data_IF_866748933905
#
_entry.id   IF_866748933905
#
_cell.length_a   1.000
_cell.length_b   1.000
_cell.length_c   1.000
_cell.angle_alpha   90.00
_cell.angle_beta   90.00
_cell.angle_gamma   90.00
#
_symmetry.space_group_name_H-M   'P 1'
#
loop_
_entity.id
_entity.type
_entity.pdbx_description
1 polymer ?
#
# COMPACT_ATOMS: atom_id res chain seq x y z
N UNK A 1 37.13 -13.77 4.32
CA UNK A 1 35.57 -14.02 4.36
C UNK A 1 34.84 -13.31 3.17
N UNK A 2 34.41 -13.84 2.38
CA UNK A 2 33.88 -12.77 1.47
C UNK A 2 32.50 -13.21 0.96
N UNK A 3 31.89 -14.14 1.60
CA UNK A 3 30.64 -14.59 1.56
C UNK A 3 29.20 -13.55 2.18
N UNK A 4 29.84 -12.44 3.11
CA UNK A 4 28.57 -12.34 4.04
C UNK A 4 28.39 -10.79 3.38
N UNK A 5 28.48 -10.13 1.94
CA UNK A 5 28.25 -9.24 1.44
C UNK A 5 27.17 -9.14 0.69
N UNK A 6 26.81 -10.18 -0.35
CA UNK A 6 25.83 -10.35 -0.87
C UNK A 6 24.08 -10.96 -0.24
N UNK A 7 24.65 -11.89 0.53
CA UNK A 7 23.10 -12.28 0.87
C UNK A 7 22.94 -11.25 2.11
N UNK A 8 23.52 -10.48 3.06
CA UNK A 8 22.96 -9.10 3.81
C UNK A 8 22.43 -8.10 3.14
N UNK A 9 22.90 -7.95 1.77
CA UNK A 9 22.36 -6.56 1.22
C UNK A 9 21.19 -6.86 0.27
N UNK A 10 20.81 -8.45 0.13
CA UNK A 10 19.71 -8.92 -0.76
C UNK A 10 18.63 -9.09 0.49
N UNK A 11 18.95 -9.48 1.89
CA UNK A 11 17.86 -9.47 3.16
C UNK A 11 17.75 -8.01 3.57
N UNK A 12 18.36 -7.34 3.54
CA UNK A 12 18.11 -5.46 3.89
C UNK A 12 16.61 -5.32 3.17
N UNK A 13 17.44 -5.77 1.50
CA UNK A 13 16.48 -5.11 0.36
C UNK A 13 14.74 -5.40 0.84
N UNK A 14 14.69 -6.87 0.89
CA UNK A 14 14.00 -7.36 0.83
C UNK A 14 13.02 -7.41 2.22
N UNK A 15 13.51 -6.63 2.93
CA UNK A 15 12.94 -6.47 4.70
C UNK A 15 11.79 -5.97 4.06
N UNK A 16 11.72 -5.03 3.39
CA UNK A 16 10.38 -4.35 3.98
C UNK A 16 9.37 -4.89 2.94
N UNK A 17 9.66 -5.48 1.81
CA UNK A 17 8.53 -6.50 1.19
C UNK A 17 7.88 -7.75 2.19
N UNK A 18 8.99 -8.41 2.94
CA UNK A 18 8.47 -9.58 3.72
C UNK A 18 7.87 -9.04 4.67
N UNK A 19 8.35 -7.98 5.54
CA UNK A 19 7.34 -7.07 6.43
C UNK A 19 5.71 -6.75 5.67
N UNK A 20 5.56 -5.84 4.76
CA UNK A 20 4.44 -5.70 4.42
C UNK A 20 3.52 -7.11 3.76
N UNK A 21 4.13 -8.05 3.80
CA UNK A 21 3.36 -9.75 3.32
C UNK A 21 3.03 -9.84 4.74
N UNK A 22 3.83 -10.03 5.50
CA UNK A 22 3.69 -10.82 6.79
C UNK A 22 2.30 -9.78 7.33
N UNK A 23 2.67 -8.79 7.08
CA UNK A 23 0.91 -7.99 7.61
C UNK A 23 -0.16 -8.22 7.22
N UNK A 24 -0.18 -8.60 5.89
CA UNK A 24 -1.21 -9.25 5.48
C UNK A 24 -2.13 -10.50 5.45
N UNK A 25 -0.96 -11.32 6.09
CA UNK A 25 -1.51 -12.55 7.01
C UNK A 25 -1.93 -12.24 8.16
N UNK A 26 -1.77 -11.33 8.59
CA UNK A 26 -1.83 -10.67 10.54
C UNK A 26 -3.33 -10.27 10.11
N UNK A 27 -3.16 -9.45 8.92
CA UNK A 27 -5.02 -9.06 8.65
C UNK A 27 -5.67 -9.58 8.33
N UNK A 28 -5.62 -11.14 7.43
CA UNK A 28 -6.85 -11.70 7.28
C UNK A 28 -6.60 -12.51 8.18
N UNK A 29 -6.12 -12.60 9.10
CA UNK A 29 -6.61 -13.60 10.10
C UNK A 29 -7.81 -12.88 10.91
N UNK A 30 -7.15 -11.43 11.18
CA UNK A 30 -8.42 -10.67 11.86
C UNK A 30 -9.63 -10.73 10.94
N UNK A 31 -10.02 -10.82 10.05
CA UNK A 31 -11.40 -10.52 9.65
C UNK A 31 -11.92 -12.12 9.94
N UNK A 32 -11.49 -13.06 10.10
CA UNK A 32 -12.01 -14.01 10.20
C UNK A 32 -12.89 -13.70 11.43
N UNK A 33 -11.86 -13.99 12.64
CA UNK A 33 -11.77 -13.97 14.00
C UNK A 33 -13.29 -12.74 14.01
N UNK A 34 -12.67 -11.46 13.85
CA UNK A 34 -13.51 -10.32 13.84
C UNK A 34 -15.28 -10.26 13.50
N UNK A 35 -15.32 -11.30 12.04
CA UNK A 35 -16.75 -11.75 11.46
C UNK A 35 -17.48 -12.73 12.74
N UNK A 36 -16.57 -13.75 13.63
CA UNK A 36 -17.17 -14.71 14.36
C UNK A 36 -17.54 -13.86 15.16
N UNK A 37 -17.09 -12.53 16.01
CA UNK A 37 -17.25 -11.82 17.45
C UNK A 37 -18.60 -10.90 16.60
N UNK A 38 -18.34 -10.35 15.69
CA UNK A 38 -19.40 -9.45 15.63
C UNK A 38 -21.06 -9.94 15.09
N UNK A 39 -20.93 -11.36 14.37
CA UNK A 39 -22.09 -12.06 14.38
C UNK A 39 -22.57 -12.50 15.60
N UNK A 40 -21.82 -12.68 16.87
CA UNK A 40 -22.11 -12.71 18.02
C UNK A 40 -22.76 -11.83 18.67
N UNK A 41 -23.30 -10.63 17.98
CA UNK A 41 -23.14 -9.84 18.85
C UNK A 41 -23.29 -8.98 19.85
N UNK A 42 -21.55 -8.63 19.46
CA UNK A 42 -20.76 -7.62 20.07
C UNK A 42 -20.64 -6.33 19.04
N UNK A 43 -20.92 -5.18 20.16
CA UNK A 43 -21.29 -3.81 19.08
C UNK A 43 -19.44 -3.28 18.74
N UNK A 44 -19.74 -3.52 17.27
CA UNK A 44 -18.16 -2.76 16.79
C UNK A 44 -17.65 -1.57 17.28
N UNK A 45 -18.23 -0.48 18.14
CA UNK A 45 -17.75 0.22 18.96
C UNK A 45 -16.73 0.29 20.07
N UNK A 46 -17.16 -0.73 20.59
CA UNK A 46 -16.80 -1.64 21.97
C UNK A 46 -15.63 -2.04 21.35
N UNK A 47 -15.64 -3.05 20.52
CA UNK A 47 -14.53 -3.60 19.63
C UNK A 47 -13.06 -2.39 18.93
N UNK A 48 -13.73 -1.49 18.63
CA UNK A 48 -12.88 -0.92 18.55
C UNK A 48 -12.53 0.19 19.60
N UNK A 49 -12.64 0.17 20.74
CA UNK A 49 -12.09 0.75 22.12
C UNK A 49 -10.93 -0.52 22.77
N UNK A 50 -11.66 -1.62 22.70
CA UNK A 50 -10.92 -2.63 23.20
C UNK A 50 -9.68 -2.88 22.07
N UNK A 51 -9.79 -2.50 21.33
CA UNK A 51 -8.78 -3.27 20.30
C UNK A 51 -7.70 -2.52 20.07
N UNK A 52 -7.89 -1.15 20.31
CA UNK A 52 -7.32 0.05 20.33
C UNK A 52 -6.53 0.24 21.95
N UNK A 53 -7.02 -0.24 23.16
CA UNK A 53 -6.78 -0.01 24.51
C UNK A 53 -5.66 -1.82 24.59
N UNK A 54 -5.79 -2.58 23.47
CA UNK A 54 -5.16 -4.03 24.30
C UNK A 54 -3.16 -3.48 23.44
N UNK A 55 -3.92 -2.79 22.09
CA UNK A 55 -2.55 -2.07 21.30
C UNK A 55 -1.67 -1.14 22.02
N UNK A 56 -2.51 -0.08 22.37
CA UNK A 56 -1.87 0.54 23.65
C UNK A 56 -1.08 0.15 24.65
N UNK A 57 -1.65 -0.71 25.18
CA UNK A 57 -1.17 -1.36 26.51
C UNK A 57 0.03 -2.37 26.22
N UNK A 58 0.41 -3.05 24.92
CA UNK A 58 1.29 -3.87 24.58
C UNK A 58 2.29 -2.81 24.02
N UNK A 59 2.66 -1.91 23.46
CA UNK A 59 3.36 -1.18 22.40
C UNK A 59 3.87 0.04 23.41
N UNK A 60 3.16 0.76 24.50
CA UNK A 60 3.76 1.48 24.97
C UNK A 60 4.85 1.14 26.53
N UNK A 61 4.77 -0.16 26.93
CA UNK A 61 6.27 -0.24 27.34
C UNK A 61 7.26 -0.16 26.70
N UNK A 62 7.19 -0.82 25.38
CA UNK A 62 8.49 -1.27 24.55
C UNK A 62 8.98 0.62 23.88
N UNK A 63 7.74 1.21 23.47
CA UNK A 63 8.19 2.49 24.03
C UNK A 63 8.65 3.54 24.68
N UNK A 64 8.00 3.06 25.79
CA UNK A 64 9.23 3.60 27.26
C UNK A 64 10.66 3.30 27.30
N UNK A 65 10.78 1.82 27.24
CA UNK A 65 12.10 1.53 27.22
C UNK A 65 13.27 1.77 26.10
N UNK A 66 12.47 1.50 24.82
CA UNK A 66 13.60 1.63 23.78
C UNK A 66 14.01 2.60 23.37
N UNK A 67 12.44 3.57 23.50
CA UNK A 67 13.01 4.97 22.60
C UNK A 67 12.89 5.93 23.39
N UNK A 68 13.21 5.78 25.23
CA UNK A 68 13.15 6.87 26.20
C UNK A 68 14.40 7.98 26.01
N UNK A 69 15.47 7.58 25.49
CA UNK A 69 16.66 8.68 25.57
C UNK A 69 16.26 9.51 23.82
N UNK A 70 15.97 8.74 23.08
CA UNK A 70 15.78 9.44 21.05
C UNK A 70 13.98 10.03 20.93
N UNK A 71 12.97 10.20 21.94
CA UNK A 71 11.91 10.62 22.01
C UNK A 71 12.43 12.51 21.13
N UNK A 72 11.38 12.86 20.52
CA UNK A 72 12.02 14.26 19.85
C UNK A 72 10.62 15.05 21.26
N UNK A 73 11.26 16.26 20.87
CA UNK A 73 9.48 16.81 22.26
C UNK A 73 8.58 16.69 21.30
N UNK A 74 7.40 16.59 21.75
CA UNK A 74 6.20 16.93 21.27
C UNK A 74 5.96 18.03 21.49
N UNK A 75 5.79 18.85 20.42
CA UNK A 75 5.12 20.01 20.17
C UNK A 75 3.85 20.17 19.82
N UNK A 76 3.03 21.10 20.03
CA UNK A 76 1.53 21.47 20.18
C UNK A 76 0.85 20.76 18.67
N UNK A 77 1.64 21.54 17.55
CA UNK A 77 1.44 20.90 15.84
C UNK A 77 1.91 19.51 15.78
N UNK A 78 2.78 19.01 16.26
CA UNK A 78 3.18 17.34 16.54
C UNK A 78 1.84 16.20 17.25
N UNK A 79 1.40 16.91 18.31
CA UNK A 79 0.37 16.37 19.09
C UNK A 79 -0.80 16.69 18.54
N UNK A 80 -1.17 17.51 17.96
CA UNK A 80 -2.03 18.13 16.74
C UNK A 80 -2.51 16.81 15.50
N UNK A 81 -0.99 16.39 14.83
CA UNK A 81 -1.01 15.51 13.83
C UNK A 81 -1.29 14.32 14.49
N UNK A 82 -0.87 13.51 15.60
CA UNK A 82 -1.29 12.53 16.49
C UNK A 82 -2.56 12.49 16.84
N UNK A 83 -2.92 13.61 17.53
CA UNK A 83 -4.70 13.15 17.31
C UNK A 83 -5.40 13.39 16.16
N UNK A 84 -5.32 13.86 14.93
CA UNK A 84 -5.82 13.50 14.04
C UNK A 84 -5.62 12.32 13.50
N UNK A 85 -4.19 11.50 13.82
CA UNK A 85 -3.72 10.04 13.34
C UNK A 85 -4.70 9.40 13.98
N UNK A 86 -5.16 9.61 15.53
CA UNK A 86 -6.00 8.72 15.93
C UNK A 86 -7.49 8.86 15.71
N UNK A 87 -7.58 9.69 14.83
CA UNK A 87 -9.29 9.81 14.53
C UNK A 87 -9.20 9.61 13.09
N UNK A 88 -8.47 9.61 12.09
CA UNK A 88 -8.59 8.90 11.04
C UNK A 88 -8.44 7.64 11.08
N UNK A 89 -7.67 7.14 11.11
CA UNK A 89 -7.72 5.34 11.23
C UNK A 89 -8.59 4.77 12.49
N UNK A 90 -8.40 4.58 13.71
CA UNK A 90 -8.48 4.13 14.94
C UNK A 90 -10.48 4.51 14.64
N UNK A 91 -10.61 5.13 15.00
CA UNK A 91 -12.08 6.01 14.97
C UNK A 91 -12.90 6.37 13.48
N UNK A 92 -12.35 7.05 12.40
CA UNK A 92 -13.45 7.08 11.45
C UNK A 92 -13.16 5.99 10.42
N UNK A 93 -12.00 5.15 9.82
CA UNK A 93 -12.42 3.95 9.17
C UNK A 93 -12.66 3.10 9.61
N UNK A 94 -12.25 2.52 10.92
CA UNK A 94 -13.08 1.31 11.63
C UNK A 94 -14.34 1.13 11.77
N UNK A 95 -14.71 2.79 12.68
CA UNK A 95 -16.50 2.35 12.37
C UNK A 95 -17.12 3.04 11.51
N UNK A 96 -16.68 3.47 10.27
CA UNK A 96 -17.02 3.66 9.08
C UNK A 96 -17.38 2.56 8.19
N UNK A 97 -16.25 1.98 8.33
CA UNK A 97 -15.66 0.32 7.47
C UNK A 97 -17.19 -0.53 8.12
N UNK A 98 -17.25 -0.34 9.64
CA UNK A 98 -17.63 -1.83 10.18
C UNK A 98 -19.37 -1.12 10.10
N UNK A 99 -19.94 -0.18 9.87
CA UNK A 99 -21.09 0.70 9.89
C UNK A 99 -21.11 0.63 8.05
N UNK A 100 -20.86 0.66 7.30
CA UNK A 100 -20.71 0.76 5.99
C UNK A 100 -21.15 -1.20 5.63
N UNK A 101 -20.55 -2.00 5.81
CA UNK A 101 -20.40 -3.13 6.31
C UNK A 101 -21.76 -4.08 6.57
N UNK A 102 -22.39 -2.91 7.39
CA UNK A 102 -23.30 -3.75 8.02
C UNK A 102 -24.94 -3.03 6.73
N UNK A 103 -24.70 -1.90 6.12
CA UNK A 103 -25.36 -1.01 5.19
C UNK A 103 -25.18 -1.46 3.83
N UNK A 104 -24.01 -2.52 3.73
CA UNK A 104 -23.96 -2.99 1.89
C UNK A 104 -23.55 -4.36 2.16
N UNK A 105 -23.07 -4.90 0.92
CA UNK A 105 -22.44 -6.68 1.29
C UNK A 105 -21.14 -6.66 1.65
N UNK A 106 -20.41 -7.63 2.01
CA UNK A 106 -19.33 -7.51 2.00
C UNK A 106 -18.11 -8.06 0.66
N UNK A 107 -19.12 -8.20 -0.42
CA UNK A 107 -18.25 -7.77 -1.68
C UNK A 107 -18.19 -6.33 -1.74
N UNK A 108 -19.11 -5.67 -1.37
CA UNK A 108 -18.74 -4.05 -2.15
C UNK A 108 -17.77 -3.49 -1.28
N UNK A 109 -17.87 -3.84 -0.10
CA UNK A 109 -16.87 -3.70 1.21
C UNK A 109 -15.29 -3.65 0.78
N UNK A 110 -15.59 -4.74 0.25
CA UNK A 110 -13.88 -5.39 -0.01
C UNK A 110 -13.10 -4.43 -1.23
N UNK A 111 -14.57 -4.41 -2.32
CA UNK A 111 -13.95 -3.56 -3.67
C UNK A 111 -13.58 -2.38 -3.10
N UNK A 112 -14.47 -1.66 -2.15
CA UNK A 112 -14.12 0.25 -1.46
C UNK A 112 -12.17 -0.27 -0.94
N UNK A 113 -12.12 -1.53 -0.02
CA UNK A 113 -10.80 -1.37 0.67
C UNK A 113 -9.68 -1.34 -0.57
N UNK A 114 -10.01 -2.43 -1.41
CA UNK A 114 -9.33 -2.49 -2.70
C UNK A 114 -8.65 -0.89 -3.75
N UNK A 115 -9.51 -0.21 -3.49
CA UNK A 115 -9.36 1.26 -3.86
C UNK A 115 -8.60 2.26 -2.82
N UNK A 116 -8.05 1.93 -1.89
CA UNK A 116 -7.37 2.23 -1.04
C UNK A 116 -5.78 2.70 -2.11
N UNK A 117 -5.14 1.76 -2.55
CA UNK A 117 -3.83 2.20 -3.30
C UNK A 117 -3.80 2.87 -4.38
N UNK A 118 -5.09 3.25 -5.22
CA UNK A 118 -5.58 3.99 -5.75
C UNK A 118 -5.61 5.63 -4.99
N UNK A 119 -6.70 5.46 -4.02
CA UNK A 119 -7.21 6.53 -2.85
C UNK A 119 -6.00 6.91 -2.58
N UNK A 120 -4.98 6.46 -1.90
CA UNK A 120 -3.72 6.97 -1.09
C UNK A 120 -3.01 7.25 -2.13
N UNK A 121 -2.60 6.29 -3.76
CA UNK A 121 -1.38 7.49 -5.05
C UNK A 121 -2.17 8.53 -5.01
N UNK A 122 -3.87 9.18 -4.99
CA UNK A 122 -4.21 10.27 -6.17
C UNK A 122 -3.51 11.21 -4.35
N UNK A 123 -3.98 10.88 -3.24
CA UNK A 123 -3.33 12.16 -1.96
C UNK A 123 -2.44 12.28 -2.05
N UNK A 124 -1.03 10.66 -2.02
CA UNK A 124 0.23 11.39 -2.55
C UNK A 124 0.90 12.39 -3.42
N UNK A 125 0.00 12.44 -4.67
CA UNK A 125 -0.03 13.66 -5.68
C UNK A 125 -0.46 14.89 -5.18
N UNK A 126 -1.36 14.47 -4.20
CA UNK A 126 -1.98 16.46 -4.15
C UNK A 126 -1.40 16.81 -3.04
N UNK A 127 -0.58 16.03 -1.92
CA UNK A 127 0.28 16.32 -1.03
C UNK A 127 1.30 16.36 -1.68
N UNK A 128 1.89 16.06 -3.30
CA UNK A 128 3.83 16.26 -3.37
C UNK A 128 4.53 15.82 -2.76
N UNK A 129 4.02 14.54 -2.51
CA UNK A 129 5.15 13.13 -1.86
C UNK A 129 5.32 12.41 -2.83
N UNK A 130 4.62 12.71 -4.18
CA UNK A 130 5.06 11.65 -5.16
C UNK A 130 4.89 12.45 -6.50
N UNK A 131 5.96 12.81 -7.11
CA UNK A 131 5.93 13.43 -8.44
C UNK A 131 5.67 12.90 -9.68
N UNK A 132 4.45 12.95 -10.13
CA UNK A 132 4.20 11.97 -11.09
C UNK A 132 4.89 13.16 -12.31
N UNK A 133 6.30 12.68 -13.22
CA UNK A 133 6.37 13.35 -14.32
C UNK A 133 6.14 12.11 -15.56
N UNK A 134 4.91 12.31 -15.78
CA UNK A 134 4.40 11.19 -17.11
C UNK A 134 5.15 10.71 -18.21
N UNK A 135 6.64 11.51 -18.11
CA UNK A 135 7.30 11.06 -19.49
C UNK A 135 8.07 10.14 -18.68
N UNK A 136 8.51 10.29 -17.15
CA UNK A 136 9.14 9.27 -17.00
C UNK A 136 8.78 7.46 -16.68
N UNK A 137 9.09 6.30 -17.28
CA UNK A 137 8.97 5.12 -17.60
C UNK A 137 8.39 4.94 -16.10
N UNK A 138 9.73 5.06 -14.69
CA UNK A 138 9.16 4.82 -13.99
C UNK A 138 7.78 4.84 -13.09
N UNK A 139 7.24 6.24 -13.65
CA UNK A 139 5.79 6.99 -13.06
C UNK A 139 4.81 6.28 -13.55
N UNK A 140 5.25 6.04 -14.94
CA UNK A 140 4.02 5.57 -16.02
C UNK A 140 3.88 4.24 -15.40
N UNK A 141 4.75 3.28 -14.62
CA UNK A 141 4.67 1.97 -14.07
C UNK A 141 4.18 1.89 -12.74
N UNK A 142 4.30 2.82 -12.08
CA UNK A 142 3.50 3.18 -10.70
C UNK A 142 2.11 3.23 -10.60
N UNK A 143 1.84 4.20 -11.65
CA UNK A 143 0.22 4.79 -12.14
C UNK A 143 -0.34 3.37 -12.82
N UNK A 144 0.28 3.12 -14.37
CA UNK A 144 -0.49 1.65 -14.70
C UNK A 144 -0.32 0.83 -13.42
N UNK A 145 0.55 0.10 -12.79
CA UNK A 145 0.29 -1.04 -11.79
C UNK A 145 -0.33 -1.06 -10.81
N UNK A 146 -0.98 0.80 -9.98
CA UNK A 146 -1.97 0.92 -9.65
C UNK A 146 -3.31 0.69 -10.02
N UNK A 147 -3.31 0.73 -11.44
CA UNK A 147 -4.70 0.82 -11.67
C UNK A 147 -4.94 -0.93 -12.37
N UNK A 148 -3.88 -1.53 -12.55
CA UNK A 148 -3.84 -2.82 -12.69
C UNK A 148 -4.17 -3.64 -11.40
N UNK A 149 -3.35 -3.05 -10.49
CA UNK A 149 -3.60 -3.91 -9.11
C UNK A 149 -5.34 -3.83 -8.70
N UNK A 150 -5.87 -2.53 -8.86
CA UNK A 150 -7.33 -2.01 -8.69
C UNK A 150 -8.40 -3.06 -9.30
N UNK A 151 -7.80 -2.85 -10.52
CA UNK A 151 -8.59 -3.54 -11.82
C UNK A 151 -8.81 -4.94 -11.17
N UNK A 152 -7.52 -5.39 -10.87
CA UNK A 152 -7.17 -7.18 -10.38
C UNK A 152 -7.79 -7.63 -9.49
N UNK A 153 -8.02 -6.42 -8.25
CA UNK A 153 -9.00 -6.75 -6.96
C UNK A 153 -10.17 -6.19 -7.47
N UNK A 154 -10.70 -5.92 -7.93
CA UNK A 154 -12.16 -5.58 -8.74
C UNK A 154 -12.61 -7.35 -9.51
N UNK A 155 -11.65 -7.62 -10.25
CA UNK A 155 -12.06 -8.36 -11.02
C UNK A 155 -12.43 -9.80 -9.61
N UNK A 156 -11.48 -10.13 -8.54
CA UNK A 156 -11.29 -10.89 -8.33
C UNK A 156 -12.84 -10.62 -6.87
N UNK A 157 -13.07 -9.85 -7.13
CA UNK A 157 -14.20 -9.13 -5.95
C UNK A 157 -15.51 -9.36 -6.51
N UNK A 158 -15.51 -9.20 -8.09
CA UNK A 158 -16.96 -8.63 -8.56
C UNK A 158 -17.60 -10.02 -9.40
N UNK A 159 -16.38 -10.74 -10.47
CA UNK A 159 -16.64 -11.95 -10.81
C UNK A 159 -16.13 -12.55 -10.49
N UNK A 160 -17.15 -13.94 -10.75
CA UNK A 160 -16.90 -15.19 -10.02
C UNK A 160 -16.54 -16.06 -11.30
N UNK A 161 -17.51 -16.24 -12.36
CA UNK A 161 -17.32 -16.91 -14.06
C UNK A 161 -17.12 -18.14 -13.34
N UNK A 162 -16.85 -19.32 -14.05
CA UNK A 162 -16.65 -20.70 -13.97
C UNK A 162 -16.48 -21.74 -12.59
N UNK A 163 -16.43 -22.34 -11.82
CA UNK A 163 -15.63 -22.83 -10.77
C UNK A 163 -14.85 -23.96 -11.13
N UNK A 164 -13.71 -23.71 -10.73
CA UNK A 164 -12.69 -24.03 -10.46
C UNK A 164 -12.55 -25.23 -9.52
N UNK A 165 -12.71 -26.70 -9.82
CA UNK A 165 -12.59 -27.91 -9.10
C UNK A 165 -11.02 -28.43 -8.64
N UNK A 166 -10.84 -28.02 -7.47
CA UNK A 166 -9.62 -28.14 -6.64
C UNK A 166 -9.78 -29.40 -6.59
N UNK A 167 -9.10 -30.71 -6.10
CA UNK A 167 -8.65 -31.47 -6.24
C UNK A 167 -9.46 -32.06 -4.13
N UNK A 168 -9.40 -30.68 -3.80
CA UNK A 168 -9.78 -30.95 -2.21
C UNK A 168 -11.44 -30.33 -2.18
N UNK A 169 -12.23 -29.92 -3.24
CA UNK A 169 -13.02 -29.30 -2.91
C UNK A 169 -14.13 -29.97 -3.35
N UNK A 170 -14.15 -31.40 -3.34
CA UNK A 170 -15.41 -32.19 -3.79
C UNK A 170 -16.73 -31.80 -2.99
N UNK A 171 -16.85 -32.01 -1.99
CA UNK A 171 -17.74 -31.61 -1.09
C UNK A 171 -18.17 -30.66 -0.08
N UNK A 172 -18.76 -29.81 -0.78
CA UNK A 172 -19.48 -28.51 -0.19
C UNK A 172 -20.42 -28.27 -1.55
N UNK A 173 -21.82 -28.00 -0.90
CA UNK A 173 -23.03 -27.53 -0.91
C UNK A 173 -23.15 -25.93 -1.26
N UNK A 174 -23.25 -25.43 -2.02
CA UNK A 174 -23.81 -24.08 -2.13
C UNK A 174 -24.80 -23.30 -1.18
N UNK A 175 -24.23 -22.96 -0.30
CA UNK A 175 -25.01 -21.96 0.66
C UNK A 175 -25.50 -20.56 0.12
N UNK A 176 -26.39 -20.26 -0.92
CA UNK A 176 -26.51 -19.21 -1.09
C UNK A 176 -27.03 -18.31 0.23
N UNK A 177 -26.75 -17.59 0.56
CA UNK A 177 -26.54 -16.43 1.33
C UNK A 177 -27.52 -16.09 0.85
N UNK A 178 -29.30 -15.89 1.29
CA UNK A 178 -29.68 -14.96 0.44
C UNK A 178 -29.51 -13.07 1.49
N UNK A 179 -29.13 -12.44 0.20
CA UNK A 179 -28.89 -11.06 0.13
C UNK A 179 -29.69 -10.81 1.16
N UNK A 180 -30.08 -10.31 2.17
CA UNK A 180 -31.30 -9.47 2.80
C UNK A 180 -31.36 -8.25 1.98
N UNK A 181 -32.57 -8.03 1.09
CA UNK A 181 -32.89 -6.73 0.24
C UNK A 181 -32.93 -5.25 1.20
N UNK A 182 -31.49 -5.32 1.07
CA UNK A 182 -31.32 -3.64 1.89
C UNK A 182 -32.26 -2.30 1.22
N UNK A 183 -32.78 -1.81 1.74
CA UNK A 183 -33.34 -0.51 1.05
C UNK A 183 -32.50 0.14 0.55
N UNK A 184 -32.84 0.66 -1.20
CA UNK A 184 -31.90 1.63 -1.66
C UNK A 184 -31.25 2.52 -1.12
N UNK A 185 -31.89 3.52 -0.10
CA UNK A 185 -31.48 4.31 0.67
C UNK A 185 -30.49 3.88 1.58
N UNK A 186 -30.51 2.47 2.23
CA UNK A 186 -29.67 2.16 3.18
C UNK A 186 -28.19 1.79 2.43
N UNK A 187 -28.58 1.35 1.52
CA UNK A 187 -27.29 0.70 0.51
C UNK A 187 -26.54 2.13 -0.03
N UNK A 188 -27.22 3.03 -0.52
CA UNK A 188 -26.42 4.51 -0.53
C UNK A 188 -25.86 4.74 0.61
N UNK A 189 -26.17 4.92 1.73
CA UNK A 189 -25.97 5.24 3.05
C UNK A 189 -24.96 4.48 3.44
N UNK A 190 -24.73 3.04 3.30
CA UNK A 190 -23.33 2.30 3.19
C UNK A 190 -22.17 2.39 2.75
N UNK A 191 -22.33 2.55 1.21
CA UNK A 191 -22.04 3.19 0.49
C UNK A 191 -20.71 4.52 0.90
N UNK A 192 -21.30 5.55 0.99
CA UNK A 192 -20.79 6.82 1.65
C UNK A 192 -19.68 6.82 2.27
N UNK A 193 -20.70 5.56 3.61
CA UNK A 193 -19.83 5.45 4.75
C UNK A 193 -18.39 4.50 4.46
N UNK A 194 -18.61 3.88 3.46
CA UNK A 194 -17.09 2.97 3.11
C UNK A 194 -16.30 3.87 2.36
N UNK A 195 -16.68 5.08 1.62
CA UNK A 195 -15.94 5.51 1.10
C UNK A 195 -15.26 6.65 2.10
N UNK A 196 -16.26 7.51 3.00
CA UNK A 196 -15.17 7.59 4.02
C UNK A 196 -14.40 7.19 4.61
N UNK A 197 -14.42 5.82 4.98
CA UNK A 197 -13.56 5.02 5.45
C UNK A 197 -12.40 4.75 4.72
N UNK A 198 -12.38 4.22 3.28
CA UNK A 198 -11.19 4.77 2.07
C UNK A 198 -10.90 5.76 2.09
N UNK A 199 -11.04 6.71 2.72
CA UNK A 199 -9.81 7.79 2.22
C UNK A 199 -10.00 8.13 3.47
N UNK A 200 -10.46 8.06 4.88
CA UNK A 200 -10.03 8.60 6.24
C UNK A 200 -8.70 7.55 6.25
N UNK A 201 -8.87 6.19 5.76
CA UNK A 201 -7.72 5.80 5.32
C UNK A 201 -6.09 5.81 5.26
N UNK A 202 -7.00 6.33 3.40
CA UNK A 202 -5.58 6.39 3.12
C UNK A 202 -4.73 7.86 3.79
N UNK A 203 -5.76 8.82 3.77
CA UNK A 203 -5.52 10.08 4.74
C UNK A 203 -4.66 9.69 5.71
N UNK A 204 -5.08 8.81 6.70
CA UNK A 204 -3.72 8.05 7.92
C UNK A 204 -2.52 7.92 7.39
N UNK A 205 -2.35 6.98 5.98
CA UNK A 205 -0.80 6.83 5.79
C UNK A 205 -0.70 8.20 5.22
N UNK A 206 -0.70 9.09 4.62
CA UNK A 206 -0.54 10.28 3.90
C UNK A 206 0.11 11.29 5.47
N UNK A 207 -0.61 11.21 5.98
CA UNK A 207 -0.83 12.49 7.55
C UNK A 207 0.34 11.44 8.73
N UNK A 208 1.08 10.00 8.76
CA UNK A 208 1.36 9.28 9.05
C UNK A 208 2.87 9.35 8.73
N UNK A 209 2.97 9.59 7.07
CA UNK A 209 4.81 9.59 6.74
C UNK A 209 4.56 10.89 7.05
N UNK A 210 3.64 12.05 7.26
CA UNK A 210 4.60 13.47 7.09
C UNK A 210 4.96 13.43 8.40
N UNK A 211 3.88 13.33 9.86
CA UNK A 211 4.45 12.96 11.03
C UNK A 211 5.68 12.08 11.01
N UNK A 212 5.94 11.20 10.39
CA UNK A 212 7.41 10.40 10.54
C UNK A 212 8.63 11.31 10.12
N UNK A 213 8.23 12.15 9.61
CA UNK A 213 9.58 12.85 9.18
C UNK A 213 9.74 13.76 10.33
N UNK A 214 8.95 14.18 11.13
CA UNK A 214 9.01 15.42 12.37
C UNK A 214 9.04 14.59 13.53
N UNK A 215 8.63 13.37 13.43
CA UNK A 215 8.41 12.56 14.56
C UNK A 215 9.53 11.25 14.49
N UNK A 216 10.73 10.81 14.69
CA UNK A 216 11.28 9.68 14.23
C UNK A 216 10.87 8.60 14.97
N UNK A 217 10.56 8.31 16.35
CA UNK A 217 10.28 7.60 17.12
C UNK A 217 9.04 6.60 16.64
N UNK A 218 9.15 5.73 16.23
CA UNK A 218 8.60 5.19 16.09
C UNK A 218 7.15 4.08 16.78
N UNK A 219 7.95 3.81 17.79
CA UNK A 219 7.13 2.89 18.56
C UNK A 219 6.14 4.00 19.57
N UNK A 220 6.48 4.77 20.01
CA UNK A 220 6.36 6.08 20.83
C UNK A 220 5.28 6.35 19.58
N UNK A 221 5.27 6.61 18.97
CA UNK A 221 4.02 7.25 17.65
C UNK A 221 2.64 6.37 17.65
N UNK A 222 3.41 4.92 17.06
CA UNK A 222 2.31 3.76 17.33
C UNK A 222 1.37 4.27 19.13
N UNK A 223 2.37 4.31 19.86
CA UNK A 223 1.50 4.03 21.16
C UNK A 223 0.69 5.23 21.15
N UNK A 224 0.85 6.56 21.05
CA UNK A 224 0.19 7.90 21.63
C UNK A 224 -1.27 7.79 20.29
N UNK A 225 -0.51 7.01 19.12
CA UNK A 225 -1.75 7.03 18.37
C UNK A 225 -2.83 6.06 18.24
N UNK A 226 -2.70 4.86 19.10
CA UNK A 226 -2.95 3.96 19.51
C UNK A 226 -4.39 4.21 21.17
N UNK A 227 -3.48 5.35 21.58
CA UNK A 227 -3.98 5.63 22.91
C UNK A 227 -5.00 6.74 22.62
N UNK A 228 -5.09 8.20 22.07
CA UNK A 228 -5.64 9.07 21.64
C UNK A 228 -6.68 8.02 20.72
N UNK A 229 -6.45 7.11 19.64
CA UNK A 229 -7.57 6.15 19.69
C UNK A 229 -7.81 5.64 20.68
N UNK A 230 -7.79 5.54 21.18
CA UNK A 230 -9.02 4.80 22.14
C UNK A 230 -9.80 5.41 23.05
N UNK A 231 -8.91 6.92 23.46
CA UNK A 231 -9.79 8.15 24.00
C UNK A 231 -10.95 8.28 23.00
N UNK A 232 -10.74 9.22 21.89
CA UNK A 232 -11.64 9.20 20.80
C UNK A 232 -13.09 8.27 20.56
N UNK A 233 -12.08 7.26 20.77
CA UNK A 233 -13.29 5.85 20.52
C UNK A 233 -14.35 6.10 21.82
N UNK A 234 -13.60 5.86 22.90
CA UNK A 234 -14.58 5.92 24.01
C UNK A 234 -16.17 7.40 23.99
N UNK A 235 -15.19 8.14 23.21
CA UNK A 235 -16.10 9.60 23.46
C UNK A 235 -17.03 8.92 22.38
N UNK A 236 -17.19 8.09 21.50
CA UNK A 236 -18.04 7.90 19.99
C UNK A 236 -18.71 6.75 21.24
N UNK A 237 -18.28 5.74 21.45
CA UNK A 237 -18.78 4.73 21.73
C UNK A 237 -20.18 5.45 23.27
N UNK A 238 -19.75 5.81 24.00
CA UNK A 238 -20.23 6.22 25.24
C UNK A 238 -21.52 7.21 24.13
N UNK A 239 -21.21 8.43 23.48
CA UNK A 239 -22.50 8.72 22.22
C UNK A 239 -23.50 7.88 21.86
N UNK A 240 -22.61 6.31 20.96
CA UNK A 240 -23.31 5.62 20.10
C UNK A 240 -24.37 4.51 20.78
N UNK A 241 -23.68 3.87 21.74
CA UNK A 241 -23.80 2.77 23.04
C UNK A 241 -23.97 3.38 24.64
N UNK A 242 -25.49 3.79 24.65
CA UNK A 242 -25.97 3.91 25.63
C UNK A 242 -26.30 2.96 26.71
N UNK A 243 -25.96 1.69 26.51
CA UNK A 243 -26.13 0.91 27.05
C UNK A 243 -25.02 -0.29 27.86
N UNK A 244 -24.51 0.04 29.18
CA UNK A 244 -23.35 -0.39 30.10
C UNK A 244 -22.97 -1.77 29.93
N UNK A 245 -24.15 -2.94 29.81
CA UNK A 245 -24.08 -3.95 29.07
C UNK A 245 -23.18 -4.55 27.92
N UNK A 246 -23.28 -3.30 26.79
CA UNK A 246 -22.37 -3.85 26.33
C UNK A 246 -20.96 -3.29 25.84
N UNK A 247 -20.91 -2.89 26.84
CA UNK A 247 -19.36 -2.55 27.54
C UNK A 247 -18.54 -3.73 27.89
N UNK A 248 -19.55 -4.93 28.77
CA UNK A 248 -19.04 -5.75 29.11
C UNK A 248 -18.59 -7.19 28.51
N UNK A 249 -16.94 -7.19 28.32
CA UNK A 249 -16.07 -8.01 27.51
C UNK A 249 -16.25 -9.25 28.86
N UNK A 250 -16.48 -10.72 27.93
CA UNK A 250 -16.30 -11.88 28.61
C UNK A 250 -15.24 -12.58 28.29
N UNK A 251 -14.57 -13.32 29.12
CA UNK A 251 -13.74 -14.61 28.88
C UNK A 251 -14.23 -15.30 27.87
N UNK A 252 -14.24 -14.52 26.15
CA UNK A 252 -14.75 -15.47 25.11
C UNK A 252 -14.11 -15.07 24.06
N UNK A 253 -14.82 -15.52 22.65
CA UNK A 253 -13.80 -15.36 21.61
C UNK A 253 -14.14 -13.85 21.47
N UNK A 254 -14.51 -13.03 22.03
CA UNK A 254 -14.71 -11.70 21.90
C UNK A 254 -13.80 -10.91 22.56
N UNK A 255 -12.73 -11.05 23.43
CA UNK A 255 -11.58 -10.76 24.50
C UNK A 255 -10.79 -11.06 23.45
N UNK A 256 -10.83 -12.50 22.97
CA UNK A 256 -9.48 -12.71 21.80
C UNK A 256 -9.53 -12.18 20.90
N UNK A 257 -10.75 -11.76 20.23
CA UNK A 257 -11.20 -11.08 19.08
C UNK A 257 -10.03 -9.73 19.37
N UNK A 258 -10.53 -8.70 20.03
CA UNK A 258 -10.12 -8.15 20.56
C UNK A 258 -8.51 -7.76 20.96
N UNK A 259 -8.13 -8.50 21.83
CA UNK A 259 -6.63 -8.84 22.25
C UNK A 259 -6.06 -9.43 20.55
N UNK A 260 -6.66 -9.59 19.87
CA UNK A 260 -5.55 -10.47 18.48
C UNK A 260 -5.67 -8.82 17.59
N UNK A 261 -6.80 -8.53 17.96
CA UNK A 261 -6.86 -6.93 16.59
C UNK A 261 -6.06 -6.08 17.34
N UNK A 262 -6.02 -5.85 18.27
CA UNK A 262 -5.30 -5.11 18.82
C UNK A 262 -4.05 -5.14 18.87
N UNK A 263 -3.00 -6.61 19.28
CA UNK A 263 -1.83 -6.74 19.46
C UNK A 263 -1.19 -7.05 17.78
N UNK A 264 -2.00 -8.18 16.72
CA UNK A 264 -1.21 -7.88 15.87
C UNK A 264 -1.59 -6.76 14.50
N UNK A 265 -3.20 -6.46 14.64
CA UNK A 265 -3.42 -5.85 13.54
C UNK A 265 -3.29 -3.87 13.65
N UNK A 266 -3.36 -3.68 15.50
CA UNK A 266 -2.92 -2.54 14.99
C UNK A 266 -1.96 -2.52 16.30
N UNK A 267 -1.06 -2.70 16.90
CA UNK A 267 0.09 -2.56 17.75
C UNK A 267 0.93 -2.72 16.21
N UNK A 268 1.82 -4.02 16.14
CA UNK A 268 2.42 -4.83 15.20
C UNK A 268 2.23 -3.96 13.99
N UNK A 269 1.44 -3.86 13.47
CA UNK A 269 0.81 -3.77 12.19
C UNK A 269 1.34 -2.03 12.21
N UNK A 270 0.61 -1.25 13.26
CA UNK A 270 1.23 0.52 12.48
C UNK A 270 2.21 0.90 12.87
N UNK A 271 3.52 0.27 13.95
CA UNK A 271 4.68 0.18 14.06
C UNK A 271 5.34 -0.39 12.84
N UNK A 272 5.59 -1.56 12.34
CA UNK A 272 5.73 -2.23 10.90
C UNK A 272 5.57 -0.96 9.97
N UNK A 273 4.11 -1.03 9.38
CA UNK A 273 3.63 -0.21 8.47
C UNK A 273 4.82 0.89 8.31
N UNK A 274 4.62 2.07 9.87
CA UNK A 274 5.61 3.46 9.32
C UNK A 274 6.90 3.09 9.63
N UNK A 275 7.50 2.13 9.86
CA UNK A 275 8.89 1.57 9.59
C UNK A 275 9.33 1.44 8.45
N UNK A 276 8.01 0.38 7.22
CA UNK A 276 8.19 0.53 5.41
C UNK A 276 8.04 1.65 5.09
N UNK A 277 7.25 2.73 5.69
CA UNK A 277 6.31 3.89 4.87
C UNK A 277 7.51 4.76 4.86
N UNK A 278 8.53 5.21 6.08
CA UNK A 278 9.18 6.12 6.54
C UNK A 278 10.46 5.70 5.11
N UNK A 279 10.85 4.42 4.74
CA UNK A 279 11.53 4.09 3.70
C UNK A 279 11.10 3.85 2.53
N UNK A 280 9.93 3.61 2.21
CA UNK A 280 9.78 2.93 0.51
C UNK A 280 8.76 4.35 0.71
N UNK A 281 7.61 5.00 0.90
CA UNK A 281 6.56 5.77 0.86
C UNK A 281 5.36 5.06 1.22
N UNK A 282 4.03 5.93 1.25
CA UNK A 282 2.71 5.75 1.71
C UNK A 282 2.17 4.74 0.40
N UNK A 283 2.30 5.21 -0.41
CA UNK A 283 2.19 4.85 -1.99
C UNK A 283 2.52 2.77 -1.89
N UNK A 284 3.84 2.66 -1.71
CA UNK A 284 4.71 1.30 -1.70
C UNK A 284 3.62 0.78 -0.57
N UNK A 285 3.23 1.05 0.70
CA UNK A 285 2.76 0.54 2.09
C UNK A 285 1.40 -0.07 1.10
N UNK A 286 0.69 1.05 0.49
CA UNK A 286 -1.35 0.51 0.52
C UNK A 286 -1.23 -0.27 -0.92
N UNK A 287 0.09 -0.33 -1.50
CA UNK A 287 -0.33 -0.99 -2.97
C UNK A 287 -0.19 -2.91 -2.49
N UNK A 288 0.22 -3.24 -1.12
CA UNK A 288 0.15 -4.22 -0.64
C UNK A 288 -1.29 -4.90 -0.26
N UNK A 289 -2.27 -3.76 0.06
CA UNK A 289 -3.59 -4.13 0.89
C UNK A 289 -4.59 -5.09 -0.15
N UNK A 290 -4.38 -5.03 -1.64
CA UNK A 290 -5.20 -6.50 -1.81
C UNK A 290 -4.58 -7.47 -1.94
N UNK A 291 -2.89 -7.63 -1.71
CA UNK A 291 -2.61 -9.07 -1.02
C UNK A 291 -3.44 -9.98 0.04
N UNK A 292 -3.93 -8.91 1.06
CA UNK A 292 -4.71 -9.75 1.78
C UNK A 292 -5.67 -10.60 1.22
N UNK A 293 -6.65 -10.30 0.43
CA UNK A 293 -7.69 -10.84 -0.40
C UNK A 293 -7.45 -12.11 -1.00
N UNK A 294 -6.48 -11.89 -1.39
CA UNK A 294 -5.71 -13.72 -2.07
C UNK A 294 -5.39 -14.50 -1.09
N UNK A 295 -4.73 -13.65 -0.07
CA UNK A 295 -4.40 -14.61 1.41
C UNK A 295 -5.96 -15.37 1.80
N UNK A 296 -7.05 -14.68 2.05
CA UNK A 296 -7.75 -14.98 3.13
C UNK A 296 -9.11 -15.66 2.10
N UNK A 297 -8.58 -15.45 0.38
CA UNK A 297 -9.04 -16.52 -0.34
C UNK A 297 -8.75 -17.83 -0.18
N UNK A 298 -7.09 -17.74 -0.67
CA UNK A 298 -6.69 -19.15 -0.34
C UNK A 298 -6.59 -20.11 1.03
N UNK A 299 -7.17 -19.42 2.13
CA UNK A 299 -7.69 -19.79 3.05
C UNK A 299 -8.83 -20.59 3.43
N UNK A 300 -9.87 -19.51 2.99
CA UNK A 300 -11.23 -20.19 3.07
C UNK A 300 -11.73 -21.25 2.28
N UNK A 301 -10.86 -21.07 1.11
CA UNK A 301 -10.55 -22.32 0.48
C UNK A 301 -9.72 -24.05 0.72
N UNK A 302 -8.36 -23.48 1.62
CA UNK A 302 -8.39 -24.87 2.64
C UNK A 302 -9.17 -25.26 4.18
N UNK A 303 -9.39 -24.17 4.81
CA UNK A 303 -9.86 -24.55 5.62
C UNK A 303 -11.88 -24.46 5.90
N UNK A 304 -11.96 -23.95 4.88
CA UNK A 304 -13.74 -23.50 4.73
C UNK A 304 -14.12 -24.69 3.71
N UNK A 305 -13.55 -25.39 2.68
CA UNK A 305 -13.97 -25.70 1.27
C UNK A 305 -14.25 -24.75 0.18
N UNK A 306 -14.02 -23.79 0.49
CA UNK A 306 -14.56 -22.76 -0.31
C UNK A 306 -14.44 -23.02 -1.89
N UNK A 307 -15.21 -22.87 -2.74
CA UNK A 307 -14.51 -23.07 -4.27
C UNK A 307 -13.99 -21.93 -4.64
N UNK A 308 -12.95 -22.01 -5.27
CA UNK A 308 -12.33 -20.64 -6.01
C UNK A 308 -12.62 -20.77 -7.72
N UNK A 309 -13.05 -19.61 -7.63
CA UNK A 309 -13.81 -19.20 -9.68
C UNK A 309 -12.40 -18.69 -10.49
N UNK A 310 -12.82 -18.85 -11.31
CA UNK A 310 -11.83 -18.12 -12.56
C UNK A 310 -11.64 -16.78 -12.35
N UNK A 311 -12.97 -16.01 -11.77
CA UNK A 311 -12.21 -14.91 -11.34
C UNK A 311 -11.19 -14.13 -10.44
N UNK A 312 -11.68 -15.06 -9.69
CA UNK A 312 -10.60 -15.14 -8.09
C UNK A 312 -9.01 -15.17 -8.80
N UNK A 313 -8.75 -16.08 -9.65
CA UNK A 313 -7.27 -16.44 -10.43
C UNK A 313 -7.03 -15.49 -11.33
N UNK A 314 -7.45 -15.07 -12.26
CA UNK A 314 -7.13 -14.12 -13.12
C UNK A 314 -6.98 -12.53 -12.15
N UNK A 315 -7.87 -12.50 -11.01
CA UNK A 315 -7.97 -11.25 -10.26
C UNK A 315 -6.60 -11.30 -9.72
N UNK A 316 -6.20 -12.24 -8.85
CA UNK A 316 -5.23 -12.59 -8.21
C UNK A 316 -3.98 -12.79 -9.34
N UNK A 317 -3.85 -13.16 -10.47
CA UNK A 317 -2.78 -12.90 -11.22
C UNK A 317 -2.76 -11.13 -11.80
N UNK A 318 -3.98 -10.73 -12.14
CA UNK A 318 -3.42 -8.99 -12.00
C UNK A 318 -3.07 -8.37 -11.05
N UNK A 319 -3.47 -8.45 -10.08
CA UNK A 319 -2.96 -8.12 -8.49
C UNK A 319 -1.48 -8.25 -8.56
N UNK A 320 -0.87 -9.34 -8.74
CA UNK A 320 0.62 -9.28 -8.34
C UNK A 320 1.54 -8.88 -9.60
N UNK A 321 0.79 -9.01 -10.79
CA UNK A 321 1.28 -7.83 -12.03
C UNK A 321 1.38 -6.61 -11.58
N UNK A 322 0.32 -5.88 -11.02
CA UNK A 322 -0.11 -4.92 -10.80
C UNK A 322 0.95 -4.09 -9.97
N UNK A 323 1.21 -5.39 -8.67
CA UNK A 323 2.22 -5.24 -7.76
C UNK A 323 3.57 -4.79 -8.25
N UNK A 324 4.04 -6.34 -9.16
CA UNK A 324 5.03 -6.16 -9.44
C UNK A 324 6.00 -4.98 -10.04
N UNK A 325 4.97 -4.32 -10.91
CA UNK A 325 4.98 -2.92 -11.69
C UNK A 325 5.00 -1.72 -10.84
N UNK A 326 4.15 -1.88 -9.57
CA UNK A 326 4.57 -0.67 -8.63
C UNK A 326 5.93 -0.64 -8.14
N UNK A 327 5.88 -2.10 -7.74
CA UNK A 327 7.69 -2.06 -6.81
C UNK A 327 8.72 -1.88 -7.54
N UNK A 328 8.16 -2.49 -8.94
CA UNK A 328 9.89 -2.02 -9.63
C UNK A 328 9.93 -0.92 -10.29
N UNK A 329 8.94 0.07 -10.25
CA UNK A 329 9.02 1.64 -10.36
C UNK A 329 9.37 2.30 -9.73
N UNK A 330 8.99 1.78 -7.96
CA UNK A 330 9.81 2.27 -6.79
C UNK A 330 11.44 1.92 -6.94
N UNK A 331 11.72 0.92 -7.31
CA UNK A 331 12.89 -0.06 -6.97
C UNK A 331 13.78 0.79 -8.09
N UNK A 332 13.45 1.17 -9.15
CA UNK A 332 14.00 2.02 -9.85
C UNK A 332 14.29 3.69 -9.55
N UNK A 333 13.49 3.71 -9.03
CA UNK A 333 13.41 5.57 -7.84
C UNK A 333 14.85 5.37 -7.00
N UNK A 334 14.60 4.44 -6.24
CA UNK A 334 15.73 4.28 -5.09
C UNK A 334 17.05 4.46 -5.81
N UNK A 335 17.68 3.32 -6.49
CA UNK A 335 18.38 3.40 -7.88
C UNK A 335 19.30 4.32 -8.09
N UNK A 336 18.43 5.50 -8.79
CA UNK A 336 18.67 6.80 -9.05
C UNK A 336 18.82 8.10 -8.20
N UNK A 337 18.58 7.43 -6.73
CA UNK A 337 18.64 8.42 -5.74
C UNK A 337 20.02 8.17 -5.07
N UNK A 338 20.42 6.81 -5.15
CA UNK A 338 21.69 6.37 -4.86
C UNK A 338 22.76 6.70 -5.93
N UNK A 339 22.13 6.62 -6.87
CA UNK A 339 23.25 7.31 -8.30
C UNK A 339 23.67 8.72 -8.23
N UNK A 340 22.58 9.45 -7.59
CA UNK A 340 22.64 11.11 -7.55
C UNK A 340 23.50 11.47 -6.31
N UNK A 341 23.67 10.50 -4.96
CA UNK A 341 24.56 10.73 -4.07
C UNK A 341 25.73 10.13 -4.61
N UNK A 342 26.35 9.66 -5.12
CA UNK A 342 27.95 9.52 -5.90
C UNK A 342 28.45 10.75 -6.24
N UNK A 343 28.93 11.61 -5.78
CA UNK A 343 29.42 13.15 -6.71
C UNK A 343 30.21 12.39 -7.47
N UNK A 344 29.80 13.31 -8.82
CA UNK A 344 30.51 12.45 -10.09
C UNK A 344 31.95 13.19 -9.91
N UNK A 345 33.14 12.43 -10.81
CA UNK A 345 34.10 13.19 -10.50
C UNK A 345 34.27 14.46 -11.02
N UNK A 346 35.13 15.39 -10.03
CA UNK A 346 34.85 16.64 -10.01
C UNK A 346 35.94 17.13 -11.95
N UNK A 347 35.39 17.61 -12.38
CA UNK A 347 36.08 18.30 -13.69
C UNK A 347 37.19 19.26 -13.32
N UNK A 348 38.00 18.97 -12.63
CA UNK A 348 38.93 20.19 -12.79
C UNK A 348 39.45 20.53 -14.24
N UNK A 349 38.75 22.06 -14.36
CA UNK A 349 39.61 22.63 -15.67
C UNK A 349 40.83 23.82 -15.16
N UNK A 350 41.78 23.32 -15.82
CA UNK A 350 42.76 24.10 -15.81
C UNK A 350 44.07 23.71 -15.29
N UNK A 351 45.34 23.46 -16.55
CA UNK A 351 46.71 24.21 -17.04
C UNK A 351 47.52 22.84 -16.91
N UNK A 352 48.45 22.24 -17.71
CA UNK A 352 49.80 22.11 -18.13
C UNK A 352 50.58 21.34 -16.86
N UNK A 353 51.23 20.30 -17.51
CA UNK A 353 52.92 20.12 -17.11
C UNK A 353 52.80 18.29 -17.49
N UNK A 354 53.90 18.13 -18.70
CA UNK A 354 54.85 16.92 -18.69
C UNK A 354 54.75 15.88 -18.28
N UNK A 355 53.80 14.29 -19.16
CA UNK A 355 54.94 13.35 -19.55
C UNK A 355 54.88 12.31 -18.17
N UNK A 356 54.80 11.25 -18.85
CA UNK A 356 55.61 9.47 -18.41
C UNK A 356 55.03 8.94 -17.45
N UNK A 357 54.33 7.92 -17.37
CA UNK A 357 54.45 6.69 -16.02
C UNK A 357 53.17 5.80 -16.71
N UNK A 358 53.33 4.49 -17.64
CA UNK A 358 52.68 3.25 -18.01
C UNK A 358 52.41 2.58 -16.30
N UNK A 359 51.06 2.13 -15.67
CA UNK A 359 50.48 0.49 -15.34
C UNK A 359 48.64 0.61 -16.03
N UNK A 360 48.57 -0.44 -16.79
CA UNK A 360 47.76 -0.57 -16.97
C UNK A 360 46.40 -1.33 -15.90
N UNK A 361 45.42 -0.89 -15.83
CA UNK A 361 44.37 -1.58 -16.25
C UNK A 361 44.10 -3.14 -15.15
N UNK A 362 43.30 -3.20 -14.59
CA UNK A 362 42.03 -4.00 -14.74
C UNK A 362 41.03 -3.89 -13.31
N UNK A 363 39.36 -4.32 -14.23
CA UNK A 363 37.99 -4.42 -13.44
C UNK A 363 37.52 -3.06 -13.28
N UNK A 364 36.81 -2.40 -14.24
CA UNK A 364 35.90 -1.06 -14.60
C UNK A 364 35.07 -1.33 -15.73
N UNK A 365 34.91 -2.59 -16.79
CA UNK A 365 34.45 -2.58 -17.77
C UNK A 365 33.29 -3.18 -18.25
N UNK A 366 32.53 -4.11 -16.80
CA UNK A 366 31.97 -5.22 -17.47
C UNK A 366 30.43 -4.86 -17.27
N UNK A 367 29.74 -3.59 -16.81
CA UNK A 367 28.66 -3.35 -16.21
C UNK A 367 28.26 -2.11 -17.55
N UNK A 368 28.90 -1.88 -18.41
CA UNK A 368 28.48 -0.78 -19.34
C UNK A 368 28.00 -1.39 -21.01
N UNK A 369 28.64 -2.62 -21.12
CA UNK A 369 28.10 -3.04 -22.21
C UNK A 369 26.52 -3.85 -22.43
N UNK A 370 26.30 -4.52 -21.58
CA UNK A 370 25.03 -4.94 -21.41
C UNK A 370 23.69 -4.17 -21.76
N UNK A 371 23.72 -2.65 -21.68
CA UNK A 371 22.53 -2.11 -21.79
C UNK A 371 23.10 -1.35 -23.38
N UNK A 372 23.46 -1.52 -24.06
CA UNK A 372 23.91 -0.93 -25.32
C UNK A 372 23.99 -1.98 -26.97
N UNK A 373 23.72 -2.94 -26.28
CA UNK A 373 23.49 -4.10 -27.25
C UNK A 373 22.31 -5.11 -27.45
N UNK A 374 21.34 -4.00 -26.93
CA UNK A 374 19.50 -4.48 -27.01
C UNK A 374 19.14 -3.10 -27.78
N UNK A 375 19.28 -2.17 -28.12
CA UNK A 375 18.93 -1.10 -28.72
C UNK A 375 19.06 -1.17 -30.50
N UNK A 376 19.81 -1.90 -31.02
CA UNK A 376 20.29 -2.13 -32.75
C UNK A 376 19.66 -3.25 -33.35
N UNK A 377 18.49 -3.86 -32.56
CA UNK A 377 17.95 -4.98 -33.54
C UNK A 377 16.63 -4.96 -33.85
N UNK A 378 16.03 -3.95 -34.51
CA UNK A 378 14.38 -3.98 -35.09
C UNK A 378 14.98 -3.01 -36.50
N UNK A 379 15.47 -4.17 -37.50
CA UNK A 379 15.33 -3.59 -38.84
C UNK A 379 14.04 -3.63 -39.21
N UNK A 380 13.42 -2.47 -39.99
CA UNK A 380 12.18 -2.78 -40.74
C UNK A 380 12.42 -2.20 -41.88
N UNK A 381 12.24 -2.91 -43.23
CA UNK A 381 12.87 -2.78 -44.74
C UNK A 381 11.46 -1.78 -45.18
N UNK A 382 12.16 -0.52 -45.70
CA UNK A 382 11.49 0.83 -46.36
C UNK A 382 11.87 0.18 -47.43
N UNK A 383 10.69 0.39 -48.94
CA UNK A 383 10.29 -0.03 -50.08
C UNK A 383 10.44 1.77 -50.70
N UNK A 384 11.42 1.85 -51.37
CA UNK A 384 11.81 2.92 -52.31
C UNK A 384 10.66 2.95 -53.21
N UNK A 385 9.54 3.93 -53.45
CA UNK A 385 9.67 4.44 -54.91
C UNK A 385 10.02 5.60 -55.56
N UNK A 386 11.09 6.39 -55.90
CA UNK A 386 11.99 7.19 -57.04
C UNK A 386 10.99 7.90 -57.80
N UNK A 387 10.93 9.36 -57.64
CA UNK A 387 10.53 10.42 -58.75
C UNK A 387 11.76 11.41 -58.73
N UNK A 388 12.04 11.33 -59.81
CA UNK A 388 13.70 12.45 -60.28
C UNK A 388 13.65 14.29 -60.00
N UNK A 389 14.48 14.50 -59.65
CA UNK A 389 14.90 16.13 -59.06
C UNK A 389 14.47 16.91 -60.60
N UNK A 390 14.08 17.92 -60.80
CA UNK A 390 14.08 18.94 -61.78
C UNK A 390 15.23 19.99 -60.97
N UNK A 391 16.20 20.35 -61.41
CA UNK A 391 17.29 21.46 -60.94
C UNK A 391 16.85 23.08 -61.38
N UNK A 392 17.23 23.90 -60.08
CA UNK A 392 17.59 25.27 -60.42
C UNK A 392 18.28 25.45 -61.18
N UNK A 393 17.99 26.87 -62.08
CA UNK A 393 18.47 28.24 -60.77
C UNK A 393 17.96 29.47 -61.44
N UNK A 394 18.07 30.37 -60.66
CA UNK A 394 18.44 32.36 -61.49
C UNK A 394 17.17 32.98 -61.81
N UNK A 395 16.94 33.79 -60.04
CA UNK A 395 17.33 35.52 -60.32
C UNK A 395 15.83 36.16 -61.01
N UNK A 396 14.98 36.91 -61.24
CA UNK A 396 14.96 38.29 -61.15
C UNK A 396 13.80 38.72 -60.95
N UNK A 397 13.34 40.05 -60.49
CA UNK A 397 12.44 41.12 -60.02
C UNK A 397 11.22 41.41 -59.88
N UNK A 398 11.05 41.88 -58.92
CA UNK A 398 9.42 42.74 -59.12
C UNK A 398 8.98 43.04 -59.87
N UNK A 399 7.67 43.31 -59.93
CA UNK A 399 6.66 44.35 -60.49
C UNK A 399 5.00 43.62 -59.39
N UNK A 400 4.19 44.73 -59.57
CA UNK A 400 3.49 44.45 -58.26
C UNK A 400 1.73 44.68 -58.76
N UNK A 401 0.73 44.60 -57.39
CA UNK A 401 -0.66 44.43 -57.78
C UNK A 401 -1.11 45.18 -58.40
N UNK A 402 -2.27 44.26 -58.53
CA UNK A 402 -3.45 45.43 -58.93
C UNK A 402 -4.21 44.39 -58.77
#
# INVERSE_FOLDING_TARGET
MEGKGYSGSFFQRSKPYIAMISLQFGYAGMNIITKVSLNRGMSHYVLVVYRHAFATAVIAPFAIILERKVRPKITFPIFMQMFVLGLLGPVIDQNFYYAGLKFTSPTFSCAMSNMLPAMTFVMAVLCRMEIVDIKKVRCQAKVIGTIVTVAGAMLMTLYKGNVINLIWSEHVHTHSSSVPETSNKDWIKGSILLIIATFAWASFFILQTVTLTRYSAHLSLTAIVCFLGTLQSIAVTFVMEHKPSAWTIGWDMNLLAAAYAGIVSSSISYYVQGLVMQKTGPVFVTAFSPLMMIIVAIMGSFILAENIYVGGVLGAILIVAGLYAVLWGKHKEQKEKEAEIIPGPIKENGENGDTTGMIQDIEANNCTEKQRNQANNVTVPSVAITVPTSQAPMIAREAPRA
#
